data_IF_753920589438
#
_entry.id   IF_753920589438
#
_cell.length_a   1.000
_cell.length_b   1.000
_cell.length_c   1.000
_cell.angle_alpha   90.00
_cell.angle_beta   90.00
_cell.angle_gamma   90.00
#
_symmetry.space_group_name_H-M   'P 1'
#
loop_
_entity.id
_entity.type
_entity.pdbx_description
1 polymer ?
#
# COMPACT_ATOMS: atom_id res chain seq x y z
N UNK A 1 10.00 12.20 -27.55
CA UNK A 1 8.54 11.53 -27.21
C UNK A 1 7.88 10.38 -27.05
N UNK A 2 7.11 10.32 -25.69
CA UNK A 2 6.76 8.86 -25.36
C UNK A 2 6.37 7.73 -26.13
N UNK A 3 6.62 6.65 -26.65
CA UNK A 3 5.89 5.66 -27.52
C UNK A 3 4.93 5.61 -26.73
N UNK A 4 3.48 6.18 -27.72
CA UNK A 4 2.51 5.71 -26.90
C UNK A 4 1.94 4.55 -27.69
N UNK A 5 1.15 3.41 -26.85
CA UNK A 5 0.16 2.46 -27.58
C UNK A 5 -1.19 2.48 -27.96
N UNK A 6 -1.65 2.46 -28.63
CA UNK A 6 -3.23 2.82 -28.47
C UNK A 6 -4.22 2.21 -28.35
N UNK A 7 -5.35 2.20 -27.81
CA UNK A 7 -6.31 0.74 -27.75
C UNK A 7 -7.07 0.68 -29.37
N UNK A 8 -6.56 -0.83 -28.95
CA UNK A 8 -7.23 -1.40 -30.42
C UNK A 8 -8.84 -2.05 -30.61
N UNK A 9 -8.93 -2.93 -28.77
CA UNK A 9 -10.07 -3.62 -28.68
C UNK A 9 -10.78 -3.56 -27.12
N UNK A 10 -11.88 -3.53 -26.48
CA UNK A 10 -12.03 -3.34 -25.42
C UNK A 10 -13.15 -3.99 -25.13
N UNK A 11 -12.59 -5.25 -23.97
CA UNK A 11 -13.82 -6.58 -23.68
C UNK A 11 -14.03 -6.36 -21.95
N UNK A 12 -15.06 -5.96 -21.47
CA UNK A 12 -15.44 -5.79 -20.23
C UNK A 12 -13.74 -4.54 -19.70
N UNK A 13 -13.13 -5.46 -18.51
CA UNK A 13 -12.10 -4.36 -18.02
C UNK A 13 -10.37 -4.79 -18.74
N UNK A 14 -11.09 -5.90 -19.57
CA UNK A 14 -9.56 -6.30 -20.55
C UNK A 14 -9.60 -5.48 -21.75
N UNK A 15 -8.08 -4.86 -21.80
CA UNK A 15 -8.37 -3.73 -23.41
C UNK A 15 -6.89 -4.28 -24.24
N UNK A 16 -6.94 -4.16 -25.16
CA UNK A 16 -6.29 -4.82 -26.30
C UNK A 16 -5.39 -3.71 -26.35
N UNK A 17 -4.24 -3.26 -26.76
CA UNK A 17 -3.42 -2.04 -27.04
C UNK A 17 -2.06 -2.47 -27.94
N UNK A 18 -1.80 -1.62 -29.13
CA UNK A 18 -1.22 -1.73 -30.16
C UNK A 18 -0.62 -0.76 -30.34
N UNK A 19 1.11 -0.93 -31.00
CA UNK A 19 2.16 0.03 -30.58
C UNK A 19 2.70 -0.93 -29.69
N UNK A 20 3.05 -1.79 -29.22
CA UNK A 20 3.45 -2.32 -27.89
C UNK A 20 5.00 -2.76 -27.89
N UNK A 21 5.64 -2.01 -28.47
CA UNK A 21 7.27 -2.66 -28.94
C UNK A 21 7.91 -2.34 -27.90
N UNK A 22 7.76 -1.82 -26.73
CA UNK A 22 8.16 -1.52 -25.73
C UNK A 22 8.09 -2.05 -24.84
N UNK A 23 6.63 -2.39 -24.30
CA UNK A 23 5.95 -2.60 -23.24
C UNK A 23 6.30 -4.10 -22.65
N UNK A 24 6.24 -4.08 -21.23
CA UNK A 24 6.61 -5.25 -20.46
C UNK A 24 5.82 -6.02 -19.85
N UNK A 25 5.95 -6.99 -19.58
CA UNK A 25 4.89 -7.95 -18.86
C UNK A 25 4.93 -7.49 -17.29
N UNK A 26 3.86 -7.19 -16.85
CA UNK A 26 3.70 -6.18 -15.41
C UNK A 26 3.90 -5.08 -15.10
N UNK A 27 3.68 -4.71 -15.84
CA UNK A 27 4.64 -3.10 -16.80
C UNK A 27 3.32 -2.46 -15.97
N UNK A 28 3.16 -0.82 -15.46
CA UNK A 28 1.68 -0.17 -15.45
C UNK A 28 1.87 0.60 -16.59
N UNK A 29 0.64 0.82 -16.57
CA UNK A 29 -0.11 1.57 -18.22
C UNK A 29 -1.28 2.75 -17.41
N UNK A 30 -0.91 3.82 -18.53
CA UNK A 30 -2.08 4.70 -17.97
C UNK A 30 -2.85 4.49 -19.31
N UNK A 31 -4.54 4.17 -19.74
CA UNK A 31 -4.89 4.20 -20.43
C UNK A 31 -6.28 4.77 -20.26
N UNK A 32 -5.82 5.46 -22.11
CA UNK A 32 -6.93 6.27 -22.24
C UNK A 32 -6.86 7.83 -21.91
N UNK A 33 -7.65 8.84 -22.42
CA UNK A 33 -7.52 10.41 -21.74
C UNK A 33 -7.69 10.35 -20.80
N UNK A 34 -8.31 9.83 -19.91
CA UNK A 34 -8.36 9.63 -18.73
C UNK A 34 -7.50 9.16 -18.07
N UNK A 35 -6.21 8.55 -18.14
CA UNK A 35 -5.27 8.02 -17.77
C UNK A 35 -5.96 7.03 -16.64
N UNK A 36 -6.23 5.99 -16.81
CA UNK A 36 -6.98 5.14 -16.43
C UNK A 36 -5.95 4.23 -15.97
N UNK A 37 -5.65 3.16 -14.36
CA UNK A 37 -4.48 2.57 -14.17
C UNK A 37 -4.70 1.38 -14.55
N UNK A 38 -4.05 0.66 -15.15
CA UNK A 38 -3.81 -0.68 -16.08
C UNK A 38 -2.73 -1.25 -15.67
N UNK A 39 -2.59 -2.75 -16.06
CA UNK A 39 -1.41 -3.94 -15.82
C UNK A 39 -1.16 -4.75 -16.93
N UNK A 40 -0.11 -4.55 -17.67
CA UNK A 40 -0.11 -5.46 -19.24
C UNK A 40 0.15 -6.93 -18.14
N UNK A 41 -0.91 -7.77 -18.36
CA UNK A 41 -1.16 -8.98 -18.41
C UNK A 41 -0.51 -10.16 -19.47
N UNK A 42 -0.29 -10.12 -20.94
CA UNK A 42 0.10 -10.51 -21.87
C UNK A 42 0.67 -9.69 -22.56
N UNK A 43 1.56 -10.77 -23.75
CA UNK A 43 2.10 -9.87 -24.20
C UNK A 43 2.26 -10.86 -25.76
N UNK A 44 1.51 -10.25 -26.83
CA UNK A 44 1.62 -11.25 -28.27
C UNK A 44 2.02 -10.62 -29.26
N UNK A 45 2.50 -10.76 -29.84
CA UNK A 45 3.49 -10.09 -31.42
C UNK A 45 2.66 -9.02 -31.98
N UNK A 46 1.06 -8.59 -31.89
CA UNK A 46 0.44 -7.94 -32.18
C UNK A 46 0.04 -6.97 -31.81
N UNK A 47 -0.20 -7.25 -30.05
CA UNK A 47 -1.19 -6.75 -29.18
C UNK A 47 -1.07 -6.69 -27.91
N UNK A 48 -0.18 -6.25 -26.93
CA UNK A 48 -0.67 -6.03 -25.34
C UNK A 48 -2.11 -6.49 -25.07
N UNK A 49 -2.01 -7.04 -24.05
CA UNK A 49 -3.14 -7.48 -23.15
C UNK A 49 -3.66 -6.62 -21.79
N UNK A 50 -3.97 -5.65 -21.53
CA UNK A 50 -4.19 -5.01 -20.57
C UNK A 50 -5.11 -5.26 -19.42
N UNK A 51 -5.16 -5.55 -18.31
CA UNK A 51 -6.01 -5.29 -17.48
C UNK A 51 -6.29 -3.79 -16.39
N UNK A 52 -7.28 -3.20 -17.19
CA UNK A 52 -7.62 -1.98 -16.04
C UNK A 52 -7.77 -2.01 -14.70
N UNK A 53 -7.77 -1.70 -13.93
CA UNK A 53 -8.29 -1.91 -12.35
C UNK A 53 -9.11 -0.36 -12.30
N UNK A 54 -9.93 0.27 -13.25
CA UNK A 54 -10.72 0.83 -13.09
C UNK A 54 -11.63 0.63 -14.13
N UNK A 55 -12.95 1.44 -14.13
CA UNK A 55 -14.64 0.94 -14.75
C UNK A 55 -14.18 1.54 -16.01
N UNK A 56 -13.39 0.41 -17.38
CA UNK A 56 -13.77 1.09 -18.66
C UNK A 56 -14.41 1.84 -19.93
N UNK A 57 -15.97 1.63 -18.88
CA UNK A 57 -17.11 2.29 -19.74
C UNK A 57 -16.60 3.55 -20.54
N UNK A 58 -17.13 3.57 -21.86
CA UNK A 58 -16.39 5.16 -22.41
C UNK A 58 -15.09 5.30 -22.71
N UNK A 59 -14.43 4.49 -22.60
CA UNK A 59 -12.95 4.19 -23.25
C UNK A 59 -13.19 3.89 -24.73
N UNK A 60 -12.48 4.24 -25.61
CA UNK A 60 -12.61 4.06 -27.19
C UNK A 60 -11.57 3.67 -27.97
N UNK A 61 -11.36 3.00 -29.21
CA UNK A 61 -10.45 2.59 -29.97
C UNK A 61 -10.01 3.65 -30.38
N UNK A 62 -8.35 3.56 -30.28
CA UNK A 62 -7.65 4.96 -30.63
C UNK A 62 -7.32 5.88 -29.48
N UNK A 63 -7.94 5.42 -28.62
CA UNK A 63 -7.01 6.36 -27.29
C UNK A 63 -6.02 5.84 -26.86
N UNK A 64 -5.21 6.88 -26.32
CA UNK A 64 -3.34 6.22 -26.33
C UNK A 64 -3.35 5.23 -24.81
N UNK A 65 -2.17 4.66 -25.28
CA UNK A 65 -1.89 3.75 -24.18
C UNK A 65 -0.38 4.06 -23.57
N UNK A 66 -0.09 5.01 -22.54
CA UNK A 66 1.28 5.30 -22.01
C UNK A 66 1.56 4.51 -21.03
N UNK A 67 3.16 3.68 -20.92
CA UNK A 67 3.39 2.97 -19.91
C UNK A 67 4.54 4.19 -18.75
N UNK A 68 4.47 3.69 -18.13
CA UNK A 68 5.19 4.04 -16.28
C UNK A 68 6.11 3.30 -16.55
N UNK A 69 6.88 2.54 -17.07
CA UNK A 69 8.33 1.77 -17.55
C UNK A 69 8.62 1.20 -16.59
N UNK A 70 7.83 0.90 -15.51
CA UNK A 70 7.68 0.29 -13.54
C UNK A 70 6.74 -0.52 -13.27
N UNK A 71 7.00 -1.54 -12.96
CA UNK A 71 5.92 -2.76 -11.96
C UNK A 71 4.68 -1.75 -11.48
N UNK A 72 3.37 -2.61 -10.69
CA UNK A 72 2.46 -1.91 -9.84
C UNK A 72 3.25 -2.05 -8.81
N UNK A 73 3.47 -0.65 -7.96
CA UNK A 73 4.05 -0.31 -6.86
C UNK A 73 3.11 0.49 -5.84
N UNK A 74 3.75 0.44 -4.56
CA UNK A 74 2.97 0.81 -3.39
C UNK A 74 3.75 1.91 -2.80
N UNK A 75 3.09 2.90 -2.33
CA UNK A 75 3.93 3.99 -1.26
C UNK A 75 4.48 3.61 -0.16
N UNK A 76 5.40 3.40 0.55
CA UNK A 76 6.04 3.14 1.92
C UNK A 76 6.36 4.27 2.37
N UNK A 77 5.70 5.28 3.04
CA UNK A 77 6.13 6.18 4.24
C UNK A 77 5.20 6.14 5.73
N UNK A 78 5.50 7.24 6.55
CA UNK A 78 4.67 7.66 7.57
C UNK A 78 3.53 8.20 6.55
N UNK A 79 2.25 8.15 7.29
CA UNK A 79 0.71 8.37 6.99
C UNK A 79 -0.12 7.29 6.43
N UNK A 80 0.53 5.93 6.11
CA UNK A 80 -0.39 4.66 5.92
C UNK A 80 -1.09 4.29 7.33
N UNK A 81 -1.06 4.87 8.16
CA UNK A 81 -1.77 4.49 9.61
C UNK A 81 -2.90 5.30 9.86
N UNK A 82 -4.02 5.12 10.00
CA UNK A 82 -5.33 5.86 10.24
C UNK A 82 -5.48 6.10 8.87
N UNK A 83 -5.31 5.72 7.71
CA UNK A 83 -5.46 5.78 6.58
C UNK A 83 -6.72 5.00 6.36
N UNK A 84 -7.12 5.30 5.01
CA UNK A 84 -8.39 4.26 4.32
C UNK A 84 -7.90 4.80 2.84
N UNK A 85 -7.54 3.38 2.27
CA UNK A 85 -7.02 3.02 0.82
C UNK A 85 -8.20 2.96 0.13
N UNK A 86 -8.58 2.58 -1.80
CA UNK A 86 -9.09 1.72 -2.18
C UNK A 86 -7.92 0.35 -2.67
N UNK A 87 -8.22 -0.09 -3.63
CA UNK A 87 -7.67 -1.46 -4.29
C UNK A 87 -6.22 -0.68 -4.89
N UNK A 88 -6.01 0.22 -4.97
CA UNK A 88 -4.63 0.58 -6.03
C UNK A 88 -4.36 2.12 -5.52
N UNK A 89 -4.16 1.82 -3.50
CA UNK A 89 -3.38 2.71 -2.69
C UNK A 89 -4.11 4.23 -2.45
N UNK A 90 -5.11 4.90 -3.33
CA UNK A 90 -5.80 5.96 -3.27
C UNK A 90 -6.60 5.71 -1.62
N UNK A 91 -6.16 7.28 -1.11
CA UNK A 91 -6.74 7.71 0.13
C UNK A 91 -8.16 8.20 -0.26
N UNK A 92 -9.38 7.52 0.18
CA UNK A 92 -10.86 7.63 0.15
C UNK A 92 -11.26 8.61 0.33
N UNK A 93 -10.83 9.42 1.80
CA UNK A 93 -10.87 10.49 2.51
C UNK A 93 -10.56 11.83 1.44
N UNK A 94 -9.46 11.79 0.53
CA UNK A 94 -9.22 12.66 -0.28
C UNK A 94 -9.83 12.63 -1.65
N UNK A 95 -10.37 11.31 -1.81
CA UNK A 95 -11.34 11.20 -3.27
C UNK A 95 -12.53 12.15 -2.76
N UNK A 96 -13.24 11.60 -1.62
CA UNK A 96 -14.52 12.38 -1.03
C UNK A 96 -13.96 13.81 -1.21
N UNK A 97 -13.48 14.59 -0.50
CA UNK A 97 -12.71 15.67 -1.02
C UNK A 97 -13.21 16.27 -2.03
N UNK A 98 -12.44 15.76 -2.95
CA UNK A 98 -12.86 16.29 -4.13
C UNK A 98 -13.87 15.73 -5.11
N UNK A 99 -14.46 14.60 -5.11
CA UNK A 99 -15.60 14.40 -6.13
C UNK A 99 -16.60 13.68 -5.70
N UNK A 100 -16.65 14.38 -4.17
CA UNK A 100 -17.74 14.01 -3.10
C UNK A 100 -18.35 12.57 -2.89
N UNK A 101 -19.47 11.79 -2.87
CA UNK A 101 -20.55 10.72 -2.85
C UNK A 101 -19.84 9.48 -3.63
N UNK A 102 -19.06 9.87 -5.07
CA UNK A 102 -18.93 9.24 -5.98
C UNK A 102 -17.13 9.53 -6.24
N UNK A 103 -16.97 7.89 -7.15
CA UNK A 103 -15.63 8.15 -6.92
C UNK A 103 -15.48 8.30 -8.55
N UNK A 104 -14.59 9.32 -9.12
CA UNK A 104 -14.45 9.66 -10.65
C UNK A 104 -13.18 8.75 -11.12
N UNK A 105 -13.38 8.50 -12.43
CA UNK A 105 -12.44 7.81 -12.42
C UNK A 105 -11.39 8.83 -13.38
N UNK A 106 -9.92 8.05 -13.03
CA UNK A 106 -8.79 8.55 -13.55
C UNK A 106 -8.13 9.32 -12.65
N UNK A 107 -8.80 10.25 -11.61
CA UNK A 107 -8.11 10.71 -10.10
C UNK A 107 -6.65 10.25 -10.15
N UNK A 108 -6.23 11.46 -10.31
CA UNK A 108 -4.58 11.24 -9.93
C UNK A 108 -4.24 11.97 -8.53
N UNK A 109 -4.51 11.13 -7.80
CA UNK A 109 -4.23 12.13 -6.33
C UNK A 109 -3.10 11.05 -5.44
N UNK A 110 -2.32 11.62 -5.27
CA UNK A 110 -1.63 11.00 -4.36
C UNK A 110 -1.29 10.18 -3.40
N UNK A 111 -0.61 8.68 -3.03
CA UNK A 111 -1.38 8.42 -2.09
C UNK A 111 -1.23 8.18 -0.33
N UNK A 112 -0.28 9.66 -0.42
CA UNK A 112 -0.33 9.83 1.02
C UNK A 112 -0.04 11.74 0.48
N UNK A 113 0.02 12.25 1.93
CA UNK A 113 0.01 13.65 2.00
C UNK A 113 1.26 14.03 2.18
N UNK A 114 1.72 14.44 0.66
CA UNK A 114 2.91 15.02 0.41
C UNK A 114 3.19 16.42 1.50
N UNK A 115 2.74 16.97 1.89
CA UNK A 115 2.40 18.26 2.57
C UNK A 115 2.53 18.50 3.96
N UNK A 116 2.46 17.40 4.60
CA UNK A 116 2.43 17.37 5.63
C UNK A 116 3.72 17.21 6.56
N UNK A 117 4.04 17.58 7.39
CA UNK A 117 5.32 17.38 8.31
C UNK A 117 5.35 16.02 9.66
N UNK A 118 6.19 15.68 9.45
CA UNK A 118 6.83 15.18 10.69
C UNK A 118 8.14 15.03 11.29
N UNK A 119 7.73 15.10 12.44
CA UNK A 119 9.03 15.01 13.78
C UNK A 119 9.48 13.92 12.98
N UNK A 120 11.04 14.30 13.18
CA UNK A 120 11.73 13.13 12.68
C UNK A 120 12.99 13.48 13.86
N UNK A 121 13.46 12.03 14.16
CA UNK A 121 15.07 11.91 14.48
C UNK A 121 15.85 11.29 13.51
N UNK A 122 16.72 11.40 13.37
CA UNK A 122 17.94 11.34 12.52
C UNK A 122 18.62 9.75 13.33
N UNK A 123 19.06 8.80 13.24
CA UNK A 123 19.08 7.72 13.78
C UNK A 123 20.90 7.06 13.23
N UNK A 124 21.20 8.09 12.28
CA UNK A 124 22.45 7.79 11.80
C UNK A 124 23.82 8.88 11.56
N UNK A 125 24.92 9.21 11.13
CA UNK A 125 25.83 9.72 11.54
C UNK A 125 26.83 9.67 10.07
N UNK A 126 27.32 10.63 9.40
CA UNK A 126 27.97 10.83 8.29
C UNK A 126 29.31 9.73 8.69
N UNK A 127 29.86 9.27 8.17
CA UNK A 127 30.31 8.02 8.13
C UNK A 127 30.11 6.79 8.51
N UNK A 128 29.23 6.80 8.91
CA UNK A 128 28.65 4.96 9.02
C UNK A 128 27.81 4.32 7.72
N UNK A 129 28.29 3.09 7.92
CA UNK A 129 28.13 2.15 7.13
C UNK A 129 26.64 1.46 7.21
N UNK A 130 25.79 1.57 5.93
CA UNK A 130 24.53 1.26 5.87
C UNK A 130 24.06 0.05 5.00
N UNK A 131 23.55 -0.78 5.37
CA UNK A 131 22.67 -1.70 4.19
C UNK A 131 21.50 -1.45 4.25
N UNK A 132 20.65 -2.37 3.25
CA UNK A 132 18.98 -3.02 3.14
C UNK A 132 18.35 -2.88 4.58
N UNK A 133 17.18 -2.35 5.26
CA UNK A 133 16.98 -2.54 6.40
C UNK A 133 17.46 -1.56 7.05
N UNK A 134 18.58 -1.09 7.54
CA UNK A 134 18.96 -0.31 8.07
C UNK A 134 18.31 1.29 8.93
N UNK A 135 17.76 1.43 9.84
CA UNK A 135 17.02 2.44 10.21
C UNK A 135 17.77 3.79 10.23
N UNK A 136 17.24 5.00 9.51
CA UNK A 136 17.97 6.11 9.29
C UNK A 136 17.53 7.19 10.19
N UNK A 137 15.90 6.98 10.12
CA UNK A 137 15.06 7.82 10.95
C UNK A 137 14.42 7.52 11.56
N UNK A 138 13.77 8.16 12.68
CA UNK A 138 12.38 7.53 13.50
C UNK A 138 11.40 8.52 13.61
N UNK A 139 10.49 8.49 13.06
CA UNK A 139 9.01 8.97 13.22
C UNK A 139 7.70 8.67 14.06
N UNK A 140 7.13 9.37 14.78
CA UNK A 140 5.91 9.46 15.57
C UNK A 140 4.76 8.96 14.71
N UNK A 141 4.19 8.30 14.09
CA UNK A 141 3.38 8.03 12.99
C UNK A 141 1.79 8.42 13.51
N UNK A 142 1.70 7.78 15.03
CA UNK A 142 0.20 7.35 15.51
C UNK A 142 0.45 8.25 16.69
N UNK A 143 -0.08 8.08 18.02
CA UNK A 143 0.03 8.24 19.04
C UNK A 143 0.56 6.83 19.62
N UNK A 144 0.87 5.83 18.82
CA UNK A 144 1.54 4.46 19.35
C UNK A 144 2.51 4.16 18.61
N UNK A 145 2.30 4.12 17.65
CA UNK A 145 3.43 3.68 16.76
C UNK A 145 4.69 4.71 16.20
N UNK A 146 5.40 4.25 16.32
CA UNK A 146 7.22 4.80 16.00
C UNK A 146 7.81 3.86 14.58
N UNK A 147 7.30 4.97 13.37
CA UNK A 147 7.65 4.53 12.34
C UNK A 147 9.31 4.70 12.29
N UNK A 148 10.15 3.27 11.60
CA UNK A 148 10.89 3.71 11.77
C UNK A 148 11.52 3.54 9.55
N UNK A 149 12.11 4.54 9.23
CA UNK A 149 12.50 4.48 7.81
C UNK A 149 13.57 4.25 7.74
N UNK A 150 13.38 3.12 6.94
CA UNK A 150 14.84 2.31 6.88
C UNK A 150 15.57 2.47 5.42
N UNK A 151 16.86 2.06 5.21
CA UNK A 151 17.17 1.97 3.60
C UNK A 151 16.70 1.02 2.76
N UNK A 152 16.93 1.65 1.56
CA UNK A 152 16.35 0.22 0.66
C UNK A 152 16.82 -1.32 0.93
N UNK A 153 15.68 -2.16 0.20
CA UNK A 153 16.87 -3.37 0.69
C UNK A 153 18.08 -4.12 -0.25
N UNK A 154 17.64 -3.15 -1.47
CA UNK A 154 18.73 -3.25 -2.23
C UNK A 154 20.32 -2.62 -2.79
N UNK A 155 19.99 -1.41 -1.45
CA UNK A 155 20.88 -0.26 -1.34
C UNK A 155 22.13 -0.66 0.05
N UNK A 156 23.25 -0.45 -0.16
CA UNK A 156 24.17 -0.01 0.57
C UNK A 156 25.16 0.74 0.52
N UNK A 157 25.72 1.51 1.12
CA UNK A 157 27.07 2.34 1.37
C UNK A 157 26.84 2.54 2.92
N UNK A 158 28.18 4.31 2.45
CA UNK A 158 28.62 5.09 3.32
C UNK A 158 27.60 6.49 3.58
N UNK A 159 26.91 6.74 4.46
CA UNK A 159 26.74 8.00 5.18
C UNK A 159 27.41 9.23 4.48
N UNK A 160 27.06 9.89 3.99
CA UNK A 160 27.65 11.75 3.12
C UNK A 160 27.49 12.41 4.14
N UNK A 161 25.87 12.25 4.34
CA UNK A 161 25.40 13.65 4.89
C UNK A 161 24.04 13.02 5.41
N UNK A 162 23.53 13.94 6.70
CA UNK A 162 22.54 13.58 7.35
C UNK A 162 21.87 14.76 7.54
N UNK A 163 20.33 14.97 7.22
CA UNK A 163 19.25 16.39 7.85
C UNK A 163 19.94 16.06 9.64
N UNK A 164 19.36 17.34 9.92
CA UNK A 164 19.23 17.75 11.41
C UNK A 164 17.48 16.68 12.01
N UNK A 165 17.69 16.53 13.38
CA UNK A 165 16.63 16.83 13.85
C UNK A 165 15.59 17.66 13.67
N UNK A 166 14.26 17.39 12.99
CA UNK A 166 13.24 18.62 12.92
C UNK A 166 11.93 17.57 11.82
N UNK A 167 10.92 18.38 11.67
CA UNK A 167 9.78 18.71 10.65
C UNK A 167 9.89 18.64 9.24
N UNK A 168 9.81 17.48 8.98
CA UNK A 168 9.82 17.11 7.43
C UNK A 168 8.99 16.41 6.61
N UNK A 169 8.73 16.90 5.52
CA UNK A 169 7.84 16.30 4.68
C UNK A 169 8.38 14.30 4.09
N UNK A 170 7.54 13.77 3.56
CA UNK A 170 7.88 12.79 3.13
C UNK A 170 8.74 12.43 1.71
N UNK A 171 8.99 13.73 1.40
CA UNK A 171 9.41 13.81 0.04
C UNK A 171 10.77 14.54 0.52
N UNK A 172 10.82 15.42 1.21
CA UNK A 172 12.20 15.85 1.91
C UNK A 172 13.72 15.24 2.20
N UNK A 173 14.44 15.09 1.55
CA UNK A 173 16.00 14.28 1.71
C UNK A 173 16.34 14.35 3.06
N UNK A 174 16.43 12.73 3.40
CA UNK A 174 16.94 12.92 5.01
C UNK A 174 18.54 12.29 5.32
N UNK A 175 19.37 11.54 3.93
CA UNK A 175 20.04 10.92 4.31
C UNK A 175 20.24 11.04 2.81
N UNK A 176 22.26 10.75 2.40
CA UNK A 176 22.63 10.94 1.24
C UNK A 176 23.53 9.66 1.74
N UNK A 177 23.93 8.81 0.42
CA UNK A 177 24.38 7.39 0.27
C UNK A 177 25.53 7.39 -0.35
N UNK A 178 27.05 7.37 -0.28
CA UNK A 178 27.88 7.15 -1.03
C UNK A 178 27.63 5.30 -1.42
N UNK A 179 27.39 5.46 -2.55
CA UNK A 179 27.25 3.81 -3.29
C UNK A 179 27.68 3.37 -4.35
N UNK A 180 28.43 2.30 -4.03
CA UNK A 180 29.24 1.87 -5.67
C UNK A 180 28.92 2.78 -6.92
N UNK A 181 27.45 2.76 -7.29
CA UNK A 181 26.97 3.06 -7.98
C UNK A 181 26.36 5.16 -7.96
N UNK A 182 27.24 5.40 -7.43
CA UNK A 182 27.35 6.83 -7.30
C UNK A 182 26.26 7.31 -5.76
N UNK A 183 26.67 8.91 -5.48
CA UNK A 183 25.84 9.11 -4.06
C UNK A 183 24.50 9.06 -4.71
N UNK A 184 23.64 8.59 -3.37
CA UNK A 184 22.10 8.10 -3.52
C UNK A 184 21.50 9.20 -2.49
N UNK A 185 20.30 9.69 -2.87
CA UNK A 185 19.70 10.56 -1.33
C UNK A 185 18.42 9.63 -1.03
N UNK A 186 18.28 9.84 0.09
CA UNK A 186 17.00 8.98 0.94
C UNK A 186 16.23 10.02 1.57
N UNK A 187 14.65 9.90 1.26
CA UNK A 187 13.85 10.37 1.78
C UNK A 187 12.97 9.37 2.69
N UNK A 188 11.93 9.98 3.17
CA UNK A 188 10.67 9.00 4.27
C UNK A 188 10.28 8.34 3.09
N UNK A 189 9.88 8.40 2.17
CA UNK A 189 9.38 7.81 1.07
C UNK A 189 9.65 6.79 0.26
N UNK A 190 9.76 5.58 0.00
CA UNK A 190 9.79 4.10 -0.80
C UNK A 190 8.86 3.31 -1.91
N UNK A 191 8.99 3.44 -2.67
CA UNK A 191 8.03 2.65 -3.72
C UNK A 191 8.34 1.11 -3.60
N UNK A 192 7.35 0.41 -3.43
CA UNK A 192 7.48 -1.27 -3.99
C UNK A 192 6.90 -1.82 -4.20
N UNK A 193 7.18 -2.52 -5.26
CA UNK A 193 6.53 -3.26 -6.33
C UNK A 193 5.52 -4.35 -5.53
N UNK A 194 4.17 -4.55 -5.57
CA UNK A 194 3.11 -5.30 -4.76
C UNK A 194 3.48 -6.71 -5.33
N UNK A 195 4.03 -7.62 -6.47
CA UNK A 195 4.43 -9.05 -6.68
C UNK A 195 5.41 -8.88 -6.20
N UNK A 196 6.59 -8.66 -5.43
CA UNK A 196 8.02 -8.80 -5.30
C UNK A 196 7.71 -8.54 -4.04
N UNK A 197 8.19 -10.10 -3.30
CA UNK A 197 8.06 -10.21 -1.72
C UNK A 197 9.18 -9.15 -1.00
N UNK A 198 9.12 -8.49 -0.17
CA UNK A 198 10.09 -7.87 0.76
C UNK A 198 10.87 -9.05 1.25
N UNK A 199 12.36 -8.40 0.72
CA UNK A 199 13.48 -9.81 1.46
C UNK A 199 13.49 -9.83 3.04
N UNK A 200 13.72 -10.69 3.57
CA UNK A 200 14.37 -11.09 5.18
C UNK A 200 15.63 -11.92 4.74
N UNK A 201 16.40 -12.00 6.23
CA UNK A 201 17.76 -12.36 6.33
C UNK A 201 17.41 -13.73 6.17
N UNK A 202 16.29 -14.24 7.48
CA UNK A 202 16.37 -16.08 7.85
C UNK A 202 14.42 -15.79 7.78
N UNK A 203 14.38 -16.70 7.77
CA UNK A 203 12.86 -17.61 7.98
C UNK A 203 13.23 -17.70 9.52
N UNK A 204 12.54 -17.43 10.29
CA UNK A 204 12.56 -18.55 11.73
C UNK A 204 10.75 -19.40 11.96
N UNK A 205 11.07 -19.99 12.79
CA UNK A 205 9.72 -21.25 13.09
C UNK A 205 9.09 -20.46 14.25
N UNK A 206 7.34 -20.63 14.15
CA UNK A 206 6.84 -20.27 14.76
C UNK A 206 6.25 -20.57 15.93
N UNK A 207 6.83 -19.87 17.23
CA UNK A 207 7.07 -20.23 18.83
C UNK A 207 6.03 -19.34 19.66
N UNK A 208 5.81 -18.44 18.96
CA UNK A 208 4.84 -17.14 19.70
C UNK A 208 3.35 -17.34 19.68
N UNK A 209 2.66 -17.90 20.45
CA UNK A 209 0.89 -17.53 19.94
C UNK A 209 0.80 -15.83 19.95
N UNK A 210 -0.33 -15.70 18.86
CA UNK A 210 -1.07 -14.64 18.61
C UNK A 210 -2.31 -14.58 19.59
N UNK A 211 -2.36 -14.29 20.20
CA UNK A 211 -3.41 -13.97 21.38
C UNK A 211 -4.80 -13.13 20.58
N UNK A 212 -5.41 -13.99 20.91
CA UNK A 212 -6.65 -13.20 19.99
C UNK A 212 -7.77 -12.83 20.69
N UNK A 213 -7.74 -13.32 21.69
CA UNK A 213 -8.70 -12.69 23.06
C UNK A 213 -10.18 -13.32 23.14
N UNK A 214 -10.02 -14.44 21.86
CA UNK A 214 -11.32 -15.34 21.67
C UNK A 214 -11.08 -16.65 22.03
N UNK A 215 -12.09 -16.84 23.18
CA UNK A 215 -11.57 -18.22 23.97
C UNK A 215 -11.90 -19.71 22.95
N UNK A 216 -12.74 -19.67 22.34
CA UNK A 216 -12.49 -20.40 21.53
C UNK A 216 -11.53 -20.79 20.29
N UNK A 217 -11.04 -19.31 20.19
CA UNK A 217 -9.47 -19.77 19.22
C UNK A 217 -8.76 -19.86 19.95
N UNK A 218 -8.17 -19.27 20.91
CA UNK A 218 -6.98 -19.37 21.55
C UNK A 218 -7.03 -20.53 22.72
N UNK A 219 -7.85 -21.47 22.47
CA UNK A 219 -7.99 -22.77 23.33
C UNK A 219 -8.17 -23.77 22.27
N UNK A 220 -9.19 -23.92 21.36
CA UNK A 220 -9.45 -24.69 19.96
C UNK A 220 -8.77 -25.03 19.14
N UNK A 221 -7.89 -23.86 18.28
CA UNK A 221 -7.66 -23.54 17.25
C UNK A 221 -6.22 -22.20 17.46
N UNK A 222 -5.52 -22.68 17.99
CA UNK A 222 -4.37 -21.59 18.78
C UNK A 222 -3.67 -20.73 17.23
N UNK A 223 -3.59 -19.88 16.95
CA UNK A 223 -2.74 -19.19 15.88
C UNK A 223 -1.28 -18.55 16.40
N UNK A 224 -0.47 -19.12 15.48
CA UNK A 224 0.69 -18.87 16.02
C UNK A 224 1.14 -16.91 15.61
N UNK A 225 1.83 -16.10 15.95
CA UNK A 225 2.31 -14.93 15.32
C UNK A 225 3.10 -14.99 14.31
N UNK A 226 2.67 -14.85 12.91
CA UNK A 226 3.08 -15.29 11.67
C UNK A 226 2.25 -16.83 11.26
N UNK A 227 1.25 -17.25 11.56
CA UNK A 227 1.08 -18.42 11.09
C UNK A 227 -0.51 -17.76 10.26
N UNK A 228 -1.05 -18.77 9.40
CA UNK A 228 -2.15 -18.66 8.62
C UNK A 228 -2.76 -19.46 9.02
N UNK A 229 -4.54 -18.75 9.08
CA UNK A 229 -6.14 -19.09 9.90
C UNK A 229 -6.81 -19.13 8.56
N UNK A 230 -7.91 -19.93 8.19
CA UNK A 230 -8.88 -19.43 7.79
C UNK A 230 -10.29 -19.53 8.22
N UNK A 231 -11.11 -18.82 8.07
CA UNK A 231 -12.58 -18.69 8.99
C UNK A 231 -13.77 -19.08 7.52
N UNK A 232 -13.95 -20.85 7.31
CA UNK A 232 -14.90 -20.39 6.27
C UNK A 232 -16.30 -20.34 6.60
N UNK A 233 -17.07 -19.98 5.56
CA UNK A 233 -18.80 -19.74 6.17
C UNK A 233 -19.43 -19.66 5.03
N UNK A 234 -21.26 -19.87 5.41
CA UNK A 234 -21.82 -19.29 4.14
C UNK A 234 -22.20 -17.54 4.47
N UNK A 235 -22.93 -16.95 3.78
CA UNK A 235 -23.56 -15.41 4.21
C UNK A 235 -23.82 -15.49 5.51
N UNK A 236 -23.45 -14.71 6.46
CA UNK A 236 -24.52 -13.94 7.84
C UNK A 236 -23.69 -14.88 8.83
N UNK A 237 -22.75 -16.11 8.45
CA UNK A 237 -22.64 -16.63 9.75
C UNK A 237 -21.54 -16.41 10.78
N UNK A 238 -21.59 -14.89 10.23
CA UNK A 238 -20.97 -13.87 12.03
C UNK A 238 -18.94 -14.05 11.26
N UNK A 239 -18.94 -14.36 9.62
CA UNK A 239 -17.27 -14.20 9.55
C UNK A 239 -16.67 -12.87 9.84
N UNK A 240 -17.46 -11.58 9.49
CA UNK A 240 -16.71 -10.37 9.53
C UNK A 240 -16.84 -9.85 10.74
N UNK A 241 -17.72 -10.06 11.52
CA UNK A 241 -18.09 -10.17 12.89
C UNK A 241 -16.79 -10.56 14.08
N UNK A 242 -16.54 -11.64 13.67
CA UNK A 242 -15.30 -12.26 14.28
C UNK A 242 -14.13 -12.03 13.83
N UNK A 243 -13.88 -11.51 12.65
CA UNK A 243 -12.61 -10.95 11.72
C UNK A 243 -12.53 -9.06 12.88
N UNK A 244 -13.78 -8.63 12.95
CA UNK A 244 -13.68 -7.37 13.77
C UNK A 244 -13.15 -7.32 15.16
N UNK A 245 -13.50 -8.75 15.85
CA UNK A 245 -12.93 -9.31 16.95
C UNK A 245 -11.83 -9.27 17.15
N UNK A 246 -11.07 -9.97 16.54
CA UNK A 246 -10.12 -10.11 15.83
C UNK A 246 -8.76 -9.05 15.83
N UNK A 247 -9.06 -8.20 14.71
CA UNK A 247 -8.60 -7.01 14.82
C UNK A 247 -8.62 -5.93 15.99
N UNK A 248 -9.82 -6.08 16.95
CA UNK A 248 -9.93 -5.49 17.71
C UNK A 248 -9.07 -6.20 18.88
N UNK A 249 -9.19 -7.21 19.78
CA UNK A 249 -8.99 -8.14 20.75
C UNK A 249 -7.18 -8.55 20.45
N UNK A 250 -6.95 -8.57 19.22
CA UNK A 250 -5.45 -9.72 19.10
C UNK A 250 -4.62 -8.88 19.33
N UNK A 251 -3.32 -9.62 19.98
CA UNK A 251 -2.32 -8.50 20.65
C UNK A 251 -1.34 -8.30 19.34
N UNK A 252 -1.27 -8.10 18.23
CA UNK A 252 -0.67 -7.54 17.21
C UNK A 252 -0.50 -6.19 17.17
N UNK A 253 0.97 -5.91 17.13
CA UNK A 253 1.17 -4.37 17.20
C UNK A 253 0.75 -3.10 16.28
N UNK A 254 0.44 -3.80 14.45
CA UNK A 254 -0.29 -3.22 13.30
C UNK A 254 -1.57 -4.04 13.23
N UNK A 255 -2.44 -3.90 12.43
CA UNK A 255 -3.64 -4.27 11.76
C UNK A 255 -3.25 -3.69 10.41
N UNK A 256 -3.83 -4.63 9.71
CA UNK A 256 -3.37 -4.07 7.99
C UNK A 256 -5.21 -5.46 7.81
N UNK A 257 -6.22 -4.50 7.74
CA UNK A 257 -7.63 -5.25 7.34
C UNK A 257 -7.71 -4.62 6.03
N UNK A 258 -8.04 -5.66 4.83
CA UNK A 258 -8.46 -5.88 3.61
C UNK A 258 -9.64 -6.42 3.37
N UNK A 259 -10.58 -5.91 2.86
CA UNK A 259 -11.62 -5.65 2.34
C UNK A 259 -12.04 -6.26 1.23
N UNK A 260 -12.05 -7.33 0.31
CA UNK A 260 -12.38 -7.61 -0.92
C UNK A 260 -13.54 -8.25 -1.15
N UNK A 261 -14.44 -7.06 -2.27
CA UNK A 261 -15.37 -7.74 -2.71
C UNK A 261 -16.57 -8.04 -1.56
N UNK A 262 -16.53 -6.88 -0.73
CA UNK A 262 -17.09 -6.91 0.15
C UNK A 262 -18.66 -5.91 0.31
N UNK A 263 -19.42 -6.17 1.22
CA UNK A 263 -20.65 -5.68 0.63
C UNK A 263 -20.50 -3.80 0.67
N UNK A 264 -20.88 -2.90 0.86
CA UNK A 264 -20.52 -1.52 0.66
C UNK A 264 -21.23 -1.29 2.41
N UNK A 265 -22.27 -1.69 2.74
CA UNK A 265 -22.94 -1.49 4.05
C UNK A 265 -21.93 -2.37 5.09
N UNK A 266 -21.30 -3.05 5.39
CA UNK A 266 -20.30 -3.86 5.80
C UNK A 266 -19.14 -3.20 6.04
N UNK A 267 -18.53 -2.71 5.26
CA UNK A 267 -17.46 -1.76 4.70
C UNK A 267 -17.52 -0.38 5.91
N UNK A 268 -18.97 0.30 5.26
CA UNK A 268 -19.45 1.75 6.32
C UNK A 268 -19.02 0.75 7.57
N UNK A 269 -19.64 -0.26 7.80
CA UNK A 269 -19.69 -0.51 9.10
C UNK A 269 -18.59 -0.71 9.65
N UNK A 270 -17.59 -0.98 9.25
CA UNK A 270 -16.43 -1.08 9.56
C UNK A 270 -15.95 0.19 9.69
N UNK A 271 -15.67 1.01 9.21
CA UNK A 271 -15.42 2.13 8.98
C UNK A 271 -15.91 3.25 10.76
N UNK A 272 -17.09 3.15 10.91
CA UNK A 272 -18.00 3.35 11.95
C UNK A 272 -17.45 3.41 13.04
N UNK A 273 -17.74 1.84 12.73
CA UNK A 273 -16.78 1.43 14.22
C UNK A 273 -15.46 1.45 14.60
N UNK A 274 -14.61 1.59 13.94
CA UNK A 274 -13.31 1.08 13.88
C UNK A 274 -12.52 2.53 14.71
N UNK A 275 -13.54 3.59 13.71
CA UNK A 275 -13.25 5.06 14.39
C UNK A 275 -13.58 5.56 15.97
N UNK A 276 -14.65 4.69 16.26
CA UNK A 276 -15.12 4.77 17.47
C UNK A 276 -14.41 3.86 18.87
N UNK A 277 -14.08 2.67 18.08
CA UNK A 277 -13.32 1.86 19.28
C UNK A 277 -11.80 2.33 19.68
N UNK A 278 -12.27 2.46 20.98
CA UNK A 278 -10.58 2.40 21.68
C UNK A 278 -9.97 0.64 21.53
N UNK A 279 -8.25 0.79 21.19
CA UNK A 279 -8.20 0.06 21.55
C UNK A 279 -7.53 -0.36 23.16
N UNK A 280 -8.24 -2.00 23.92
CA UNK A 280 -8.17 -2.40 25.05
C UNK A 280 -7.13 -2.03 25.61
N UNK A 281 -5.95 -2.38 25.11
CA UNK A 281 -4.34 -2.47 25.61
C UNK A 281 -4.16 -1.16 25.54
N UNK A 282 -4.04 -0.13 24.75
CA UNK A 282 -3.59 1.02 24.60
C UNK A 282 -4.67 2.75 25.30
N UNK A 283 -5.52 1.83 25.28
CA UNK A 283 -6.67 2.95 25.58
C UNK A 283 -7.02 4.87 24.24
N UNK A 284 -6.26 4.15 23.24
CA UNK A 284 -6.06 5.03 22.28
C UNK A 284 -7.16 4.99 20.87
N UNK A 285 -7.72 5.06 20.52
CA UNK A 285 -8.11 4.84 19.01
C UNK A 285 -7.21 3.73 18.34
N UNK A 286 -8.56 2.57 17.96
CA UNK A 286 -7.79 1.56 17.01
C UNK A 286 -7.45 2.02 16.24
N UNK A 287 -7.84 3.17 15.06
CA UNK A 287 -7.20 3.69 14.12
C UNK A 287 -6.09 4.11 14.34
N UNK A 288 -5.27 3.86 15.44
CA UNK A 288 -3.67 4.63 15.50
C UNK A 288 -2.84 3.47 14.85
N UNK A 289 -3.19 2.11 15.09
CA UNK A 289 -2.80 1.24 14.44
C UNK A 289 -3.21 0.45 13.73
N UNK A 290 -4.41 0.69 12.62
CA UNK A 290 -4.70 -0.03 11.61
C UNK A 290 -5.18 0.74 10.45
N UNK A 291 -4.59 0.00 9.53
CA UNK A 291 -4.74 0.42 7.58
C UNK A 291 -5.99 -0.50 7.80
N UNK A 292 -6.63 0.41 6.48
CA UNK A 292 -7.88 0.18 6.19
C UNK A 292 -7.75 -0.05 4.65
N UNK A 293 -7.98 -1.29 4.06
CA UNK A 293 -8.52 -0.98 2.26
C UNK A 293 -9.66 -1.67 1.79
N UNK A 294 -9.75 -0.92 1.45
CA UNK A 294 -11.73 -1.38 0.94
C UNK A 294 -11.57 -1.03 -0.75
N UNK A 295 -12.28 -2.62 -1.00
CA UNK A 295 -12.28 -2.80 -2.28
C UNK A 295 -13.74 -3.34 -2.32
N UNK A 296 -14.72 -2.12 -2.60
CA UNK A 296 -16.21 -2.81 -2.29
C UNK A 296 -16.59 -3.61 -3.51
N UNK A 297 -17.75 -4.63 -3.42
CA UNK A 297 -18.22 -5.07 -4.42
C UNK A 297 -18.63 -4.44 -5.78
N UNK A 298 -18.93 -3.43 -5.80
CA UNK A 298 -19.16 -2.29 -6.98
C UNK A 298 -18.21 -1.42 -7.42
N UNK A 299 -17.05 -1.72 -6.77
CA UNK A 299 -15.61 -1.62 -7.47
C UNK A 299 -14.90 -2.40 -8.54
#
# INVERSE_FOLDING_TARGET
MKQEGYIYGINGPVVHAKGNAEFQMHETVLVGEKHLIGEIIGIDSDAAIVQVYEETTGLKPGEPVASLGKPFSVTLAPGILSNIFDGIERPLREIKNISGAFIDRGIDISSLDEEKKWETQIQVKPGDAVEGGTVIATVQETSLILHKVMVPPEMRGTVVWTAADGAYTINEPLVRLETPQGEKTLTMKQEWPIRTQRPYRERRGLDRPLITGQRIVDTMFPIAKGGAAAIPGGFGTGKTMTQHQLAKWSDADIIVYIGCGERGNEMTQVLEEFSELLDPKSGKPLLDRTVLIANTSNM
#
